data_IF_280193556675
#
_entry.id   IF_280193556675
#
_cell.length_a   1.000
_cell.length_b   1.000
_cell.length_c   1.000
_cell.angle_alpha   90.00
_cell.angle_beta   90.00
_cell.angle_gamma   90.00
#
_symmetry.space_group_name_H-M   'P 1'
#
loop_
_entity.id
_entity.type
_entity.pdbx_description
1 polymer ?
#
# COMPACT_ATOMS: atom_id res chain seq x y z
N UNK A 1 2.23 20.40 27.01
CA UNK A 1 2.90 18.84 26.69
C UNK A 1 3.17 19.85 25.18
N UNK A 2 4.52 20.09 24.72
CA UNK A 2 4.73 20.09 23.39
C UNK A 2 4.59 18.74 22.38
N UNK A 3 4.18 18.89 21.62
CA UNK A 3 3.41 17.46 20.41
C UNK A 3 4.61 17.14 20.00
N UNK A 4 5.46 16.04 20.27
CA UNK A 4 6.53 15.91 20.02
C UNK A 4 6.55 14.73 18.58
N UNK A 5 7.03 16.17 17.47
CA UNK A 5 6.84 15.59 16.25
C UNK A 5 8.58 15.07 15.25
N UNK A 6 9.45 15.33 16.32
CA UNK A 6 10.84 15.39 16.48
C UNK A 6 11.29 13.86 16.89
N UNK A 7 11.97 13.08 16.87
CA UNK A 7 12.43 11.98 16.76
C UNK A 7 14.17 11.93 16.75
N UNK A 8 14.69 11.01 17.48
CA UNK A 8 16.22 11.16 17.79
C UNK A 8 16.30 9.29 17.43
N UNK A 9 17.39 9.85 16.27
CA UNK A 9 17.48 8.48 15.54
C UNK A 9 19.09 7.91 16.37
N UNK A 10 19.51 6.41 16.25
CA UNK A 10 20.36 5.65 16.81
C UNK A 10 21.25 6.18 16.62
N UNK A 11 22.11 6.99 16.06
CA UNK A 11 23.05 8.21 16.21
C UNK A 11 23.08 9.19 16.47
N UNK A 12 21.99 9.64 16.74
CA UNK A 12 21.71 10.74 17.83
C UNK A 12 21.16 11.90 17.53
N UNK A 13 21.02 11.95 15.80
CA UNK A 13 20.75 13.05 15.08
C UNK A 13 19.08 13.11 15.12
N UNK A 14 18.36 14.54 15.11
CA UNK A 14 17.22 14.92 15.39
C UNK A 14 16.80 15.05 14.28
N UNK A 15 15.66 14.46 14.04
CA UNK A 15 14.70 14.19 12.44
C UNK A 15 13.02 14.71 13.03
N UNK A 16 12.50 15.42 11.88
CA UNK A 16 11.61 15.91 12.54
C UNK A 16 10.01 14.88 11.32
N UNK A 17 8.71 14.41 11.97
CA UNK A 17 8.12 14.03 10.85
C UNK A 17 6.66 14.69 10.83
N UNK A 18 6.92 14.86 9.32
CA UNK A 18 6.35 15.97 8.21
C UNK A 18 5.26 15.01 7.54
N UNK A 19 3.83 14.66 7.64
CA UNK A 19 3.09 14.64 7.24
C UNK A 19 2.86 14.55 5.63
N UNK A 20 3.15 14.00 5.01
CA UNK A 20 3.35 14.19 3.37
C UNK A 20 1.78 14.12 2.95
N UNK A 21 1.32 13.18 3.29
CA UNK A 21 -0.20 12.62 2.74
C UNK A 21 -1.29 11.80 3.11
N UNK A 22 -2.27 11.51 3.29
CA UNK A 22 -3.17 10.68 3.84
C UNK A 22 -4.89 10.05 2.88
N UNK A 23 -4.99 8.96 2.64
CA UNK A 23 -6.70 8.52 2.33
C UNK A 23 -6.97 7.26 2.90
N UNK A 24 -7.03 6.99 1.54
CA UNK A 24 -7.57 5.34 1.18
C UNK A 24 -6.60 4.73 0.17
N UNK A 25 -6.92 3.40 0.72
CA UNK A 25 -5.88 2.53 0.02
C UNK A 25 -6.80 1.30 -0.18
N UNK A 26 -5.93 0.46 -1.17
CA UNK A 26 -6.50 -1.13 -1.80
C UNK A 26 -5.27 -1.97 -1.70
N UNK A 27 -5.35 -3.11 -0.89
CA UNK A 27 -4.30 -3.87 -1.47
C UNK A 27 -4.30 -5.11 -1.39
N UNK A 28 -3.98 -5.52 -3.20
CA UNK A 28 -4.31 -7.03 -3.24
C UNK A 28 -3.30 -8.13 -3.52
N UNK A 29 -3.58 -9.60 -3.49
CA UNK A 29 -2.22 -10.11 -3.78
C UNK A 29 -1.90 -11.03 -5.20
N UNK A 30 -1.14 -11.04 -5.79
CA UNK A 30 -0.72 -12.30 -6.76
C UNK A 30 -1.26 -13.63 -6.55
N UNK A 31 -1.89 -14.17 -6.84
CA UNK A 31 -1.53 -15.89 -5.64
C UNK A 31 -1.22 -16.34 -7.92
N UNK A 32 -0.56 -17.29 -8.07
CA UNK A 32 0.17 -17.88 -8.89
C UNK A 32 -0.95 -19.11 -9.09
N UNK A 33 -1.17 -19.38 -10.12
CA UNK A 33 -2.33 -20.35 -10.33
C UNK A 33 -2.00 -21.70 -10.43
N UNK A 34 -1.16 -21.98 -10.41
CA UNK A 34 -0.81 -23.19 -10.89
C UNK A 34 -0.19 -24.25 -9.41
N UNK A 35 0.20 -23.27 -8.55
CA UNK A 35 1.03 -23.59 -7.02
C UNK A 35 0.26 -23.01 -5.77
N UNK A 36 -0.76 -22.31 -6.12
CA UNK A 36 -1.57 -21.45 -5.10
C UNK A 36 -0.38 -20.73 -4.28
N UNK A 37 0.60 -19.99 -4.54
CA UNK A 37 1.36 -19.63 -3.72
C UNK A 37 1.21 -18.00 -4.05
N UNK A 38 1.38 -16.68 -3.09
CA UNK A 38 1.30 -15.67 -3.40
C UNK A 38 2.95 -15.17 -3.50
N UNK A 39 2.78 -14.14 -4.58
CA UNK A 39 3.92 -13.94 -5.25
C UNK A 39 4.15 -12.55 -5.03
N UNK A 40 3.16 -11.75 -4.82
CA UNK A 40 3.35 -9.94 -4.47
C UNK A 40 2.71 -9.46 -4.38
N UNK A 41 2.31 -8.08 -3.45
CA UNK A 41 0.91 -7.73 -3.45
C UNK A 41 1.21 -6.48 -4.43
N UNK A 42 -0.31 -5.64 -4.83
CA UNK A 42 -0.01 -4.33 -5.48
C UNK A 42 -0.44 -3.96 -4.39
N UNK A 43 -0.32 -2.57 -4.15
CA UNK A 43 -0.69 -1.43 -2.85
C UNK A 43 -0.96 -0.50 -3.82
N UNK A 44 -2.29 -0.06 -3.71
CA UNK A 44 -2.62 1.59 -4.65
C UNK A 44 -2.93 2.53 -3.24
N UNK A 45 -2.20 3.55 -3.30
CA UNK A 45 -2.60 4.49 -2.27
C UNK A 45 -3.62 5.72 -3.54
N UNK A 46 -4.80 6.47 -2.34
CA UNK A 46 -5.50 7.38 -2.66
C UNK A 46 -5.06 8.58 -1.65
N UNK A 47 -4.36 9.51 -2.36
CA UNK A 47 -4.79 10.80 -0.89
C UNK A 47 -4.12 11.87 -1.84
N UNK A 48 -4.04 13.30 -1.31
CA UNK A 48 -3.30 14.07 -2.48
C UNK A 48 -2.43 13.36 -3.47
N UNK A 49 -1.53 12.93 -3.41
CA UNK A 49 -0.60 12.08 -4.50
C UNK A 49 -1.74 10.41 -5.04
N UNK A 50 -1.89 10.17 -5.78
CA UNK A 50 -1.77 8.89 -6.22
C UNK A 50 -0.40 8.34 -6.68
N UNK A 51 -0.42 6.77 -5.78
CA UNK A 51 0.64 6.28 -6.09
C UNK A 51 0.35 4.69 -6.24
N UNK A 52 0.80 3.85 -7.17
CA UNK A 52 0.88 2.51 -6.88
C UNK A 52 2.58 1.44 -6.43
N UNK A 53 2.47 0.54 -5.96
CA UNK A 53 3.47 0.32 -5.44
C UNK A 53 3.30 -2.01 -5.97
N UNK A 54 3.96 -2.25 -6.37
CA UNK A 54 4.46 -3.49 -5.74
C UNK A 54 5.28 -3.92 -4.65
N UNK A 55 4.69 -4.88 -3.81
CA UNK A 55 5.15 -5.33 -2.52
C UNK A 55 5.83 -6.21 -2.92
N UNK A 56 6.91 -6.64 -3.09
CA UNK A 56 8.19 -8.11 -3.13
C UNK A 56 8.42 -8.46 -2.28
N UNK A 57 8.17 -9.79 -1.45
CA UNK A 57 8.73 -10.10 -0.35
C UNK A 57 9.90 -10.29 -0.62
N UNK A 58 11.00 -10.12 0.87
CA UNK A 58 12.47 -10.03 0.93
C UNK A 58 12.76 -10.86 1.77
N UNK A 59 12.16 -11.73 2.28
CA UNK A 59 12.39 -12.97 3.79
C UNK A 59 11.47 -11.86 4.43
N UNK A 60 12.29 -11.25 5.59
CA UNK A 60 11.54 -10.67 6.54
C UNK A 60 10.84 -9.12 6.48
N UNK A 61 11.28 -8.75 5.44
CA UNK A 61 10.77 -6.89 4.81
C UNK A 61 9.55 -7.59 3.11
N UNK A 62 9.37 -6.18 2.67
CA UNK A 62 9.09 -6.01 1.74
C UNK A 62 9.67 -4.86 1.06
N UNK A 63 9.98 -5.16 -0.39
CA UNK A 63 10.76 -3.89 -1.38
C UNK A 63 9.68 -3.51 -2.02
N UNK A 64 9.29 -2.08 -1.94
CA UNK A 64 8.11 -1.26 -2.79
C UNK A 64 8.70 -0.91 -3.79
N UNK A 65 8.66 -1.54 -4.95
CA UNK A 65 8.44 -0.73 -6.25
C UNK A 65 7.61 -0.37 -6.78
N UNK A 66 7.94 0.95 -7.41
CA UNK A 66 6.78 1.83 -8.38
C UNK A 66 6.08 1.15 -9.86
N UNK A 67 4.71 0.75 -9.18
CA UNK A 67 4.20 1.14 -10.35
C UNK A 67 2.88 1.65 -11.11
N UNK A 68 2.43 0.87 -12.17
CA UNK A 68 1.53 2.23 -12.51
C UNK A 68 0.13 2.09 -11.75
N UNK A 69 -0.26 2.83 -11.50
CA UNK A 69 -1.61 3.46 -10.91
C UNK A 69 -2.88 3.45 -12.09
N UNK A 70 -3.21 2.28 -11.09
CA UNK A 70 -5.04 1.93 -12.36
C UNK A 70 -6.03 1.56 -10.90
N UNK A 71 -7.39 1.96 -11.33
CA UNK A 71 -8.28 1.99 -10.57
C UNK A 71 -8.97 0.62 -11.44
N UNK A 72 -9.09 0.81 -12.71
CA UNK A 72 -9.81 -0.32 -13.92
C UNK A 72 -9.71 -1.58 -13.49
N UNK A 73 -8.61 -2.32 -12.60
CA UNK A 73 -8.66 -3.91 -12.47
C UNK A 73 -9.68 -4.30 -11.50
N UNK A 74 -9.75 -5.46 -12.15
CA UNK A 74 -11.19 -5.92 -10.85
C UNK A 74 -10.11 -7.38 -10.03
N UNK A 75 -10.47 -7.44 -8.92
CA UNK A 75 -9.87 -8.70 -7.99
C UNK A 75 -11.27 -9.37 -7.61
N UNK A 76 -10.73 -10.77 -6.82
CA UNK A 76 -11.62 -11.71 -5.77
C UNK A 76 -11.79 -11.00 -4.47
N UNK A 77 -12.91 -10.93 -4.33
CA UNK A 77 -13.20 -10.27 -3.03
C UNK A 77 -14.17 -11.63 -2.33
N UNK A 78 -13.80 -12.69 -1.52
CA UNK A 78 -14.36 -14.31 -1.77
C UNK A 78 -15.01 -14.75 -2.70
N UNK A 79 -15.69 -15.16 -3.22
CA UNK A 79 -16.59 -15.76 -4.36
C UNK A 79 -17.04 -14.82 -5.28
N UNK A 80 -17.35 -13.26 -4.90
CA UNK A 80 -17.16 -12.34 -5.74
C UNK A 80 -16.19 -11.48 -6.57
N UNK A 81 -16.65 -10.97 -7.60
CA UNK A 81 -15.35 -10.05 -8.48
C UNK A 81 -15.92 -8.71 -8.25
N UNK A 82 -14.72 -7.82 -7.99
CA UNK A 82 -14.85 -6.29 -7.42
C UNK A 82 -13.75 -5.76 -8.39
N UNK A 83 -14.40 -4.61 -8.47
CA UNK A 83 -13.38 -3.44 -9.72
C UNK A 83 -13.07 -2.79 -8.36
N UNK A 84 -11.59 -1.87 -8.28
CA UNK A 84 -11.09 -1.44 -7.16
C UNK A 84 -11.80 0.08 -7.07
N UNK A 85 -11.99 0.99 -7.72
CA UNK A 85 -12.68 1.92 -7.68
C UNK A 85 -13.87 1.49 -6.72
N UNK A 86 -14.83 0.55 -6.83
CA UNK A 86 -15.76 0.49 -6.67
C UNK A 86 -15.58 0.08 -4.77
N UNK A 87 -14.76 -0.43 -4.91
CA UNK A 87 -14.18 -1.25 -3.46
C UNK A 87 -13.47 0.31 -2.65
N UNK A 88 -12.62 0.93 -2.97
CA UNK A 88 -12.30 2.27 -2.63
C UNK A 88 -13.68 3.44 -2.36
N UNK A 89 -14.50 3.42 -3.36
CA UNK A 89 -15.63 4.37 -3.20
C UNK A 89 -16.54 3.79 -1.51
N UNK A 90 -16.60 2.34 -1.54
CA UNK A 90 -17.03 1.83 -0.47
C UNK A 90 -16.18 2.39 1.26
N UNK A 91 -15.64 2.98 1.25
CA UNK A 91 -14.59 3.04 2.44
C UNK A 91 -15.16 4.83 2.65
N UNK A 92 -15.68 4.73 3.86
CA UNK A 92 -15.86 6.35 4.42
C UNK A 92 -14.73 7.20 4.54
#
# INVERSE_FOLDING_TARGET
MEESYETKTKSGKIEERILKDKGKFVRYTYIDKATGKATKDKLILIGKDQKAYFMIPTGERELAIPAHFDLGTSVKDGEMTKNIKNILDEIK
#
